data_IF_692616118376
#
_entry.id   IF_692616118376
#
_cell.length_a   1.000
_cell.length_b   1.000
_cell.length_c   1.000
_cell.angle_alpha   90.00
_cell.angle_beta   90.00
_cell.angle_gamma   90.00
#
_symmetry.space_group_name_H-M   'P 1'
#
loop_
_entity.id
_entity.type
_entity.pdbx_description
1 polymer ?
#
# COMPACT_ATOMS: atom_id res chain seq x y z
N UNK A 1 15.33 20.25 7.99
CA UNK A 1 15.30 18.77 6.92
C UNK A 1 13.48 19.34 6.86
N UNK A 2 12.99 18.58 5.74
CA UNK A 2 11.35 18.27 4.86
C UNK A 2 11.20 17.22 5.94
N UNK A 3 10.06 16.72 6.20
CA UNK A 3 9.47 15.34 6.50
C UNK A 3 8.54 14.81 5.57
N UNK A 4 8.99 13.60 5.17
CA UNK A 4 8.08 12.96 4.31
C UNK A 4 7.19 11.74 4.85
N UNK A 5 6.17 11.84 4.22
CA UNK A 5 5.88 9.70 4.56
C UNK A 5 5.62 9.00 3.46
N UNK A 6 6.05 7.98 3.51
CA UNK A 6 5.86 7.22 2.53
C UNK A 6 4.82 5.98 3.34
N UNK A 7 3.35 6.04 2.91
CA UNK A 7 2.10 5.62 3.47
C UNK A 7 1.86 4.39 2.72
N UNK A 8 1.74 2.65 2.92
CA UNK A 8 1.44 1.60 2.66
C UNK A 8 -0.40 1.74 2.34
N UNK A 9 -1.04 0.59 1.22
CA UNK A 9 -2.44 0.88 1.39
C UNK A 9 -2.83 -0.11 1.86
N UNK A 10 -2.85 -1.07 1.31
CA UNK A 10 -3.24 -2.58 1.64
C UNK A 10 -3.19 -3.33 3.04
N UNK A 11 -4.17 -2.86 3.86
CA UNK A 11 -3.92 -3.47 5.82
C UNK A 11 -2.74 -2.49 6.18
N UNK A 12 -3.18 -1.09 5.63
CA UNK A 12 -2.31 -0.26 6.14
C UNK A 12 -3.34 1.51 6.39
N UNK A 13 -3.55 1.72 5.33
CA UNK A 13 -4.89 2.40 5.17
C UNK A 13 -5.99 2.20 5.17
N UNK A 14 -6.19 0.74 4.21
CA UNK A 14 -7.01 0.19 4.57
C UNK A 14 -7.01 -1.14 5.72
N UNK A 15 -8.44 -1.92 6.35
CA UNK A 15 -8.26 -2.74 6.77
C UNK A 15 -8.29 -4.49 6.12
N UNK A 16 -8.21 -4.26 4.65
CA UNK A 16 -8.34 -5.46 4.32
C UNK A 16 -7.48 -4.95 2.86
N UNK A 17 -7.07 -6.51 2.42
CA UNK A 17 -6.37 -5.87 0.80
C UNK A 17 -7.26 -6.36 -0.18
N UNK A 18 -7.11 -4.88 -1.03
CA UNK A 18 -7.63 -4.42 -2.60
C UNK A 18 -8.15 -5.60 -3.73
N UNK A 19 -6.65 -6.39 -4.07
CA UNK A 19 -6.26 -7.70 -4.76
C UNK A 19 -6.99 -8.72 -4.49
N UNK A 20 -7.09 -8.91 -2.76
CA UNK A 20 -8.12 -10.51 -2.69
C UNK A 20 -9.68 -9.82 -2.62
N UNK A 21 -9.86 -8.39 -1.93
CA UNK A 21 -11.21 -7.59 -2.79
C UNK A 21 -11.89 -8.37 -3.72
N UNK A 22 -11.30 -8.07 -4.98
CA UNK A 22 -11.77 -8.43 -6.22
C UNK A 22 -12.02 -9.49 -6.99
N UNK A 23 -10.88 -10.22 -6.21
CA UNK A 23 -10.80 -11.54 -6.43
C UNK A 23 -12.02 -12.72 -5.73
N UNK A 24 -12.01 -12.41 -4.30
CA UNK A 24 -12.74 -12.95 -3.84
C UNK A 24 -14.44 -13.09 -4.46
N UNK A 25 -14.75 -11.91 -4.89
CA UNK A 25 -16.01 -11.79 -5.38
C UNK A 25 -16.15 -11.94 -6.99
N UNK A 26 -15.04 -12.02 -8.06
CA UNK A 26 -14.91 -12.34 -9.56
C UNK A 26 -14.42 -13.58 -9.47
N UNK A 27 -13.10 -14.05 -8.69
CA UNK A 27 -12.97 -15.56 -9.19
C UNK A 27 -12.35 -16.19 -8.12
N UNK A 28 -12.91 -16.32 -7.09
CA UNK A 28 -12.81 -16.79 -5.77
C UNK A 28 -11.62 -18.04 -6.30
N UNK A 29 -12.34 -19.47 -6.91
CA UNK A 29 -11.18 -20.28 -7.50
C UNK A 29 -9.88 -19.52 -7.76
N UNK A 30 -9.77 -19.06 -8.81
CA UNK A 30 -8.86 -18.67 -9.65
C UNK A 30 -7.74 -18.05 -8.42
N UNK A 31 -8.23 -17.74 -7.08
CA UNK A 31 -7.34 -16.76 -6.05
C UNK A 31 -6.90 -18.08 -4.86
N UNK A 32 -7.77 -18.54 -5.05
CA UNK A 32 -7.39 -19.76 -4.26
C UNK A 32 -5.88 -20.97 -5.04
N UNK A 33 -5.92 -21.26 -6.13
CA UNK A 33 -4.92 -21.62 -6.80
C UNK A 33 -3.79 -20.73 -7.24
N UNK A 34 -3.83 -19.05 -7.20
CA UNK A 34 -2.99 -18.34 -7.38
C UNK A 34 -2.25 -18.53 -6.40
N UNK A 35 -2.86 -18.35 -4.99
CA UNK A 35 -2.11 -17.87 -3.57
C UNK A 35 -1.47 -19.32 -3.35
N UNK A 36 -1.76 -20.82 -3.74
CA UNK A 36 -1.17 -21.86 -3.60
C UNK A 36 0.12 -21.76 -4.05
N UNK A 37 0.18 -21.03 -5.63
CA UNK A 37 1.73 -20.96 -6.39
C UNK A 37 2.34 -20.44 -5.74
N UNK A 38 1.38 -18.67 -5.04
CA UNK A 38 2.71 -17.97 -4.30
C UNK A 38 3.22 -18.36 -3.03
N UNK A 39 2.57 -19.48 -2.25
CA UNK A 39 3.11 -19.73 -1.34
C UNK A 39 4.09 -21.14 -1.01
N UNK A 40 3.82 -21.52 -2.34
CA UNK A 40 4.87 -22.98 -2.92
C UNK A 40 6.62 -21.57 -3.14
N UNK A 41 6.56 -20.72 -3.49
CA UNK A 41 7.04 -20.11 -4.10
C UNK A 41 7.49 -19.72 -5.57
N UNK A 42 6.45 -20.29 -6.33
CA UNK A 42 6.16 -20.19 -7.76
C UNK A 42 6.30 -19.02 -8.41
N UNK A 43 5.80 -17.88 -7.62
CA UNK A 43 5.12 -16.76 -7.60
C UNK A 43 5.86 -15.57 -6.70
N UNK A 44 7.02 -14.19 -7.69
CA UNK A 44 6.88 -12.95 -6.65
C UNK A 44 5.88 -12.71 -6.44
N UNK A 45 5.69 -11.42 -5.25
CA UNK A 45 4.65 -10.44 -5.14
C UNK A 45 3.93 -9.44 -6.33
N UNK A 46 4.91 -9.31 -7.15
CA UNK A 46 4.41 -8.53 -8.39
C UNK A 46 4.12 -10.11 -9.48
N UNK A 47 4.27 -10.84 -9.72
CA UNK A 47 3.69 -12.19 -10.31
C UNK A 47 2.40 -12.81 -9.62
N UNK A 48 2.22 -12.52 -8.33
CA UNK A 48 0.73 -12.86 -7.88
C UNK A 48 -0.09 -11.67 -8.23
N UNK A 49 0.11 -10.48 -7.80
CA UNK A 49 -0.73 -9.25 -8.40
C UNK A 49 -1.40 -8.94 -9.85
N UNK A 50 -0.11 -9.15 -10.23
CA UNK A 50 0.06 -9.64 -12.03
C UNK A 50 -1.08 -10.51 -12.33
N UNK A 51 -0.82 -11.74 -12.18
CA UNK A 51 -2.24 -12.78 -12.20
C UNK A 51 -3.35 -13.20 -11.92
N UNK A 52 -3.27 -12.27 -10.49
CA UNK A 52 -4.49 -12.14 -10.44
C UNK A 52 -5.38 -11.06 -10.92
N UNK A 53 -4.76 -10.17 -11.05
CA UNK A 53 -6.03 -8.83 -11.74
C UNK A 53 -5.99 -9.55 -13.07
N UNK A 54 -4.80 -9.85 -13.64
CA UNK A 54 -4.85 -10.02 -15.11
C UNK A 54 -6.28 -11.41 -15.46
N UNK A 55 -6.57 -12.05 -14.29
CA UNK A 55 -7.58 -13.34 -15.07
C UNK A 55 -9.02 -12.72 -14.53
N UNK A 56 -9.16 -11.40 -13.95
CA UNK A 56 -10.25 -10.82 -13.96
C UNK A 56 -10.97 -10.66 -15.11
N UNK A 57 -12.57 -11.00 -15.44
CA UNK A 57 -12.89 -10.74 -16.84
C UNK A 57 -13.80 -10.01 -16.39
N UNK A 58 -13.84 -8.48 -16.39
CA UNK A 58 -14.54 -7.30 -15.50
C UNK A 58 -14.76 -6.21 -16.26
N UNK A 59 -15.62 -4.92 -16.30
CA UNK A 59 -15.46 -4.22 -16.52
C UNK A 59 -14.98 -3.02 -15.65
N UNK A 60 -14.74 -1.89 -15.71
CA UNK A 60 -13.91 -1.22 -15.36
C UNK A 60 -14.99 -0.41 -13.73
N UNK A 61 -16.33 -0.42 -14.69
CA UNK A 61 -16.94 0.09 -13.83
C UNK A 61 -17.44 -1.36 -12.47
N UNK A 62 -17.61 -2.17 -12.73
CA UNK A 62 -17.42 -3.11 -11.90
C UNK A 62 -16.21 -3.47 -11.31
N UNK A 63 -15.43 -3.31 -11.21
CA UNK A 63 -14.19 -2.85 -10.69
C UNK A 63 -13.99 -1.91 -9.45
N UNK A 64 -14.46 -0.77 -10.02
CA UNK A 64 -14.73 0.34 -8.90
C UNK A 64 -15.76 -0.10 -8.05
N UNK A 65 -16.80 -0.11 -8.36
CA UNK A 65 -18.34 -0.74 -7.76
C UNK A 65 -17.57 -1.95 -7.08
N UNK A 66 -16.71 -2.75 -6.80
CA UNK A 66 -16.43 -3.83 -5.95
C UNK A 66 -15.51 -3.28 -5.36
N UNK A 67 -14.37 -2.31 -5.49
CA UNK A 67 -13.88 -1.33 -4.51
C UNK A 67 -14.28 -0.90 -3.59
N UNK A 68 -15.59 -0.18 -3.95
CA UNK A 68 -16.50 0.62 -2.97
C UNK A 68 -16.92 -0.07 -2.13
N UNK A 69 -18.02 -1.17 -2.83
CA UNK A 69 -18.69 -1.79 -1.45
C UNK A 69 -17.23 -3.22 -0.80
N UNK A 70 -16.71 -3.36 -1.05
CA UNK A 70 -15.55 -4.34 -0.16
C UNK A 70 -15.03 -3.98 0.39
N UNK A 71 -13.86 -2.62 0.15
CA UNK A 71 -12.79 -2.08 1.00
C UNK A 71 -13.07 -1.09 1.83
N UNK A 72 -12.99 -1.65 3.01
CA UNK A 72 -12.79 -0.94 4.36
C UNK A 72 -11.47 0.03 5.00
N UNK A 73 -11.95 1.41 4.77
CA UNK A 73 -10.96 2.09 5.10
C UNK A 73 -11.01 2.76 5.76
N UNK A 74 -9.55 2.98 6.75
CA UNK A 74 -9.75 3.69 8.03
C UNK A 74 -9.73 5.31 7.57
N UNK A 75 -11.00 5.09 8.57
CA UNK A 75 -11.66 6.83 8.20
C UNK A 75 -10.99 7.90 9.18
N UNK A 76 -9.69 8.02 9.46
CA UNK A 76 -9.08 8.83 9.93
C UNK A 76 -7.74 9.01 9.14
N UNK A 77 -7.45 8.54 8.09
CA UNK A 77 -6.81 8.95 7.15
C UNK A 77 -6.90 10.01 6.49
N UNK A 78 -8.23 10.06 6.67
CA UNK A 78 -8.97 11.59 5.90
C UNK A 78 -7.95 12.73 6.51
N UNK A 79 -8.31 12.78 8.02
CA UNK A 79 -7.68 13.83 9.03
C UNK A 79 -6.06 13.72 8.31
N UNK A 80 -5.26 12.85 8.27
CA UNK A 80 -3.80 12.46 8.12
C UNK A 80 -3.40 13.56 6.50
N UNK A 81 -4.37 13.01 5.82
CA UNK A 81 -4.13 13.61 4.12
C UNK A 81 -3.97 14.91 3.91
N UNK A 82 -5.41 15.39 5.41
CA UNK A 82 -5.53 17.03 5.08
C UNK A 82 -4.86 17.57 5.97
N UNK A 83 -3.63 16.76 7.28
CA UNK A 83 -2.87 17.56 7.64
C UNK A 83 -1.80 18.81 7.63
N UNK A 84 -1.53 19.23 6.39
CA UNK A 84 -0.59 19.41 5.88
C UNK A 84 0.78 18.93 5.96
N UNK A 85 0.96 17.81 6.23
CA UNK A 85 2.36 17.03 6.21
C UNK A 85 2.57 16.33 4.70
N UNK A 86 3.32 16.25 3.83
CA UNK A 86 4.05 15.46 2.69
C UNK A 86 4.14 14.33 2.81
N UNK A 87 3.37 13.80 2.17
CA UNK A 87 3.03 12.17 1.98
C UNK A 87 2.78 11.46 0.78
N UNK A 88 3.23 10.18 0.49
CA UNK A 88 2.57 9.37 -0.48
C UNK A 88 2.42 8.60 -0.17
N UNK A 89 1.39 7.82 -1.02
CA UNK A 89 0.84 6.34 -1.00
C UNK A 89 1.74 5.21 -1.86
N UNK A 90 2.18 4.51 -1.08
CA UNK A 90 3.27 3.53 -1.79
C UNK A 90 2.62 2.19 -1.81
N UNK A 91 2.11 1.90 -3.16
CA UNK A 91 0.94 0.33 -2.60
C UNK A 91 1.55 -0.50 -4.16
N UNK A 92 2.24 -1.88 -3.09
CA UNK A 92 2.13 -2.88 -4.37
C UNK A 92 0.87 -3.48 -5.84
N UNK A 93 -0.51 -3.38 -5.19
CA UNK A 93 -1.40 -2.77 -5.59
C UNK A 93 -1.60 -1.84 -7.12
N UNK A 94 -2.73 -1.81 -7.43
CA UNK A 94 -2.55 -0.74 -8.21
C UNK A 94 -3.30 0.45 -7.87
N UNK A 95 -2.80 1.80 -8.74
CA UNK A 95 -3.28 3.05 -8.58
C UNK A 95 -4.76 2.97 -8.61
N UNK A 96 -5.87 2.27 -9.34
CA UNK A 96 -6.86 2.25 -9.47
C UNK A 96 -7.52 1.73 -7.85
N UNK A 97 -7.06 0.47 -7.61
CA UNK A 97 -7.30 0.05 -6.35
C UNK A 97 -7.44 1.38 -5.34
N UNK A 98 -6.38 1.92 -5.36
CA UNK A 98 -5.79 2.76 -4.16
C UNK A 98 -7.00 4.64 -4.12
N UNK A 99 -7.06 5.01 -5.71
CA UNK A 99 -7.80 5.79 -5.27
C UNK A 99 -9.33 5.54 -5.76
N UNK A 100 -9.90 4.48 -6.57
CA UNK A 100 -11.25 3.93 -6.20
C UNK A 100 -11.39 3.38 -4.86
N UNK A 101 -10.81 2.83 -4.29
CA UNK A 101 -11.18 2.78 -2.85
C UNK A 101 -11.26 3.93 -1.75
N UNK A 102 -10.65 5.09 -2.18
CA UNK A 102 -10.33 6.22 -1.25
C UNK A 102 -11.58 7.09 -1.19
N UNK A 103 -11.90 7.63 -2.86
CA UNK A 103 -12.96 7.95 -3.38
C UNK A 103 -14.14 7.56 -3.03
N UNK A 104 -14.50 6.17 -3.49
CA UNK A 104 -15.74 5.77 -2.93
C UNK A 104 -15.69 6.01 -1.38
N UNK A 105 -15.28 6.37 -0.62
CA UNK A 105 -15.06 6.48 0.91
C UNK A 105 -14.80 7.86 1.32
N UNK A 106 -15.43 8.34 0.34
CA UNK A 106 -15.29 10.21 0.37
C UNK A 106 -13.65 10.59 1.40
N UNK A 107 -13.09 10.12 0.86
CA UNK A 107 -11.73 10.42 1.22
C UNK A 107 -10.70 11.10 -0.60
N UNK A 108 -10.65 12.15 -1.17
CA UNK A 108 -9.87 12.09 -2.83
C UNK A 108 -8.84 12.65 -2.29
N UNK A 109 -7.74 11.69 -3.02
CA UNK A 109 -6.57 12.46 -2.75
C UNK A 109 -6.18 12.56 -4.37
N UNK A 110 -4.89 13.54 -4.67
CA UNK A 110 -4.61 13.61 -5.93
C UNK A 110 -3.65 12.31 -6.15
N UNK A 111 -3.88 12.05 -7.58
CA UNK A 111 -2.89 10.67 -7.97
C UNK A 111 -1.64 10.66 -8.42
N UNK A 112 -1.23 12.22 -8.75
CA UNK A 112 0.43 11.92 -8.16
C UNK A 112 1.17 11.36 -7.13
N UNK A 113 0.34 12.11 -6.11
CA UNK A 113 0.64 11.42 -4.24
C UNK A 113 1.00 9.66 -4.60
N UNK A 114 0.72 8.89 -5.51
CA UNK A 114 0.00 7.51 -5.46
C UNK A 114 1.02 6.51 -6.16
N UNK A 115 2.11 6.41 -5.85
CA UNK A 115 3.46 5.56 -6.03
C UNK A 115 2.77 3.91 -6.28
N UNK A 116 2.50 3.65 -7.19
CA UNK A 116 2.15 2.20 -7.54
C UNK A 116 1.83 1.77 -8.63
N UNK A 117 0.91 0.42 -9.46
CA UNK A 117 1.14 -0.07 -10.55
C UNK A 117 0.10 0.50 -11.22
N UNK A 118 0.00 0.68 -12.72
CA UNK A 118 -1.40 1.02 -13.44
C UNK A 118 -1.99 -0.45 -14.08
N UNK A 119 -3.40 -0.01 -13.78
CA UNK A 119 -4.11 -1.16 -14.36
C UNK A 119 -5.06 -0.35 -15.53
N UNK A 120 -4.53 -1.60 -16.73
CA UNK A 120 -5.55 -0.80 -18.09
C UNK A 120 -6.52 -1.58 -17.97
N UNK A 121 -7.50 -1.14 -18.74
CA UNK A 121 -8.85 -2.08 -19.35
C UNK A 121 -8.71 -1.89 -20.64
N UNK A 122 -8.31 -3.41 -21.71
CA UNK A 122 -8.47 -2.99 -22.93
C UNK A 122 -9.84 -3.88 -23.49
N UNK A 123 -10.22 -3.55 -24.97
CA UNK A 123 -11.40 -4.35 -25.27
C UNK A 123 -11.74 -5.52 -25.10
N UNK A 124 -12.85 -5.90 -24.40
CA UNK A 124 -13.56 -7.31 -24.08
C UNK A 124 -13.17 -7.77 -22.39
N UNK A 125 -13.24 -6.39 -22.04
CA UNK A 125 -12.95 -6.45 -20.14
C UNK A 125 -11.28 -7.60 -19.62
N UNK A 126 -10.34 -7.08 -20.87
CA UNK A 126 -8.61 -7.82 -20.49
C UNK A 126 -8.38 -6.81 -19.55
N UNK A 127 -7.92 -7.25 -18.40
CA UNK A 127 -7.03 -6.39 -17.66
C UNK A 127 -5.55 -6.36 -18.22
N UNK A 128 -4.98 -5.82 -17.95
CA UNK A 128 -3.46 -5.77 -18.21
C UNK A 128 -2.37 -4.40 -17.19
N UNK A 129 -1.63 -4.69 -16.77
CA UNK A 129 -0.65 -3.99 -15.38
C UNK A 129 0.42 -3.60 -15.56
N UNK A 130 0.97 -2.47 -16.11
CA UNK A 130 2.27 -1.82 -16.05
C UNK A 130 3.22 -1.43 -14.29
N UNK A 131 4.22 -1.70 -14.44
CA UNK A 131 4.91 -1.40 -13.21
C UNK A 131 5.59 -0.16 -13.28
N UNK A 132 5.71 0.75 -13.20
CA UNK A 132 6.69 1.97 -13.08
C UNK A 132 7.59 2.14 -12.33
N UNK A 133 7.63 1.40 -11.20
CA UNK A 133 8.38 1.23 -9.71
C UNK A 133 8.77 -0.06 -9.65
N UNK A 134 8.65 -1.03 -10.71
CA UNK A 134 9.15 -2.02 -10.06
C UNK A 134 10.77 -2.17 -9.69
N UNK A 135 11.22 -3.56 -8.81
CA UNK A 135 12.58 -3.41 -8.63
C UNK A 135 12.88 -4.44 -9.76
N UNK A 136 14.48 -3.65 -9.60
CA UNK A 136 15.40 -4.66 -10.83
C UNK A 136 15.29 -6.04 -10.94
N UNK A 137 14.58 -6.90 -9.97
CA UNK A 137 14.80 -8.12 -9.75
C UNK A 137 12.92 -8.78 -10.44
N UNK A 138 12.42 -7.87 -10.31
CA UNK A 138 10.96 -8.17 -10.74
C UNK A 138 10.41 -8.71 -9.15
N UNK A 139 10.63 -8.75 -8.27
CA UNK A 139 10.23 -9.14 -6.99
C UNK A 139 8.92 -8.55 -6.66
N UNK A 140 9.09 -7.41 -6.36
CA UNK A 140 7.72 -6.70 -6.26
C UNK A 140 7.53 -5.41 -7.42
N UNK A 141 6.48 -5.01 -7.03
CA UNK A 141 5.42 -4.60 -8.24
C UNK A 141 5.91 -2.79 -7.66
N UNK A 142 6.40 -2.44 -6.18
CA UNK A 142 6.80 -1.24 -6.26
C UNK A 142 8.03 -1.67 -5.53
N UNK A 143 9.10 -1.01 -6.04
CA UNK A 143 10.66 -0.72 -5.21
C UNK A 143 10.37 0.34 -4.05
N UNK A 144 10.00 -0.49 -2.90
CA UNK A 144 9.51 0.84 -1.77
C UNK A 144 10.78 1.25 -1.08
N UNK A 145 11.54 0.11 -1.14
CA UNK A 145 13.36 0.79 -0.60
C UNK A 145 13.89 1.63 -1.87
N UNK A 146 13.77 1.65 -2.49
CA UNK A 146 14.45 2.47 -4.10
C UNK A 146 13.44 3.73 -3.77
N UNK A 147 12.16 3.89 -3.17
CA UNK A 147 11.58 4.88 -2.84
C UNK A 147 11.98 5.83 -1.84
N UNK A 148 12.52 5.24 -0.80
CA UNK A 148 12.70 5.65 0.91
C UNK A 148 14.26 6.02 0.44
N UNK A 149 15.02 5.80 -0.25
CA UNK A 149 16.72 6.19 -0.83
C UNK A 149 16.42 7.15 -1.60
N UNK A 150 15.41 7.54 -2.18
CA UNK A 150 15.33 8.51 -3.06
C UNK A 150 14.93 9.90 -2.39
N UNK A 151 13.75 9.81 -1.89
CA UNK A 151 13.30 10.92 -0.72
C UNK A 151 14.45 11.45 0.24
N UNK A 152 15.03 10.12 0.49
CA UNK A 152 16.66 10.73 1.88
C UNK A 152 17.66 11.33 0.70
N UNK A 153 17.82 11.05 -0.50
CA UNK A 153 19.05 11.81 -1.49
C UNK A 153 18.66 12.91 -1.64
N UNK A 154 17.10 13.35 -1.55
CA UNK A 154 16.26 14.39 -2.03
C UNK A 154 16.44 15.24 -0.42
N UNK A 155 17.06 14.96 0.77
CA UNK A 155 16.81 15.59 1.68
C UNK A 155 15.45 15.75 2.39
N UNK A 156 14.70 14.63 2.51
CA UNK A 156 13.48 14.85 2.97
C UNK A 156 14.49 13.26 4.00
N UNK A 157 13.64 13.70 5.54
CA UNK A 157 13.53 12.80 6.89
C UNK A 157 12.57 12.09 6.15
N UNK A 158 12.47 10.58 6.28
CA UNK A 158 11.50 9.78 5.81
C UNK A 158 10.82 8.99 6.84
N UNK A 159 9.57 9.28 7.00
CA UNK A 159 8.46 8.09 7.67
C UNK A 159 8.07 7.42 7.25
N UNK A 160 8.09 5.77 7.77
CA UNK A 160 7.37 4.94 6.62
C UNK A 160 6.39 4.49 7.08
N UNK A 161 5.29 4.07 6.70
CA UNK A 161 3.79 3.86 7.33
C UNK A 161 3.62 1.96 6.83
N UNK A 162 3.52 0.99 7.21
CA UNK A 162 2.86 -0.27 6.89
C UNK A 162 2.21 -1.29 7.28
N UNK A 163 2.76 -2.72 7.25
CA UNK A 163 1.96 -3.55 8.02
C UNK A 163 2.59 -4.76 7.59
N UNK A 164 3.39 -5.13 6.52
CA UNK A 164 3.47 -6.49 5.74
C UNK A 164 4.68 -6.71 5.08
N UNK A 165 5.14 -7.97 4.10
CA UNK A 165 5.98 -7.89 3.74
C UNK A 165 6.49 -7.90 2.50
N UNK A 166 5.73 -6.93 1.89
CA UNK A 166 6.54 -5.78 0.54
C UNK A 166 7.05 -4.58 1.45
N UNK A 167 6.74 -4.34 2.56
CA UNK A 167 7.70 -2.91 3.35
C UNK A 167 9.11 -3.09 4.28
N UNK A 168 9.26 -4.83 4.18
CA UNK A 168 10.59 -5.52 4.81
C UNK A 168 12.05 -4.35 4.85
N UNK A 169 12.04 -4.29 3.18
CA UNK A 169 12.64 -3.79 2.77
C UNK A 169 13.60 -1.98 3.18
N UNK A 170 11.89 -1.53 2.96
CA UNK A 170 11.40 -0.29 2.91
C UNK A 170 11.92 0.58 4.74
N UNK A 171 11.46 -0.74 5.26
CA UNK A 171 11.45 0.21 7.28
C UNK A 171 13.10 -0.33 7.28
N UNK A 172 13.65 -0.80 6.71
CA UNK A 172 15.15 -0.67 6.84
C UNK A 172 15.96 0.47 6.97
N UNK A 173 15.35 1.12 5.46
CA UNK A 173 15.63 2.34 5.13
C UNK A 173 15.59 3.53 5.42
N UNK A 174 14.25 3.40 6.26
CA UNK A 174 13.44 4.66 6.50
C UNK A 174 14.07 5.30 8.14
N UNK A 175 13.70 6.78 8.30
CA UNK A 175 14.48 7.29 9.24
C UNK A 175 13.50 7.04 10.71
N UNK A 176 12.54 6.56 10.14
CA UNK A 176 11.48 6.32 11.69
C UNK A 176 10.43 5.75 10.95
N UNK A 177 9.56 4.67 11.64
CA UNK A 177 8.95 3.64 11.10
C UNK A 177 7.74 3.68 12.09
N UNK A 178 6.25 3.61 11.66
CA UNK A 178 5.12 3.23 11.64
C UNK A 178 4.50 2.23 11.37
N UNK A 179 4.18 1.15 12.61
CA UNK A 179 3.71 -0.24 12.39
C UNK A 179 2.23 -0.34 12.64
N UNK A 180 1.58 -0.72 11.64
CA UNK A 180 -0.02 -1.01 12.01
C UNK A 180 -0.45 -2.44 12.75
N UNK A 181 -0.54 -1.77 13.81
CA UNK A 181 -0.44 -2.93 15.37
C UNK A 181 -1.36 -4.11 14.62
N UNK A 182 -0.80 -4.82 15.37
CA UNK A 182 -0.97 -6.87 15.39
C UNK A 182 -0.51 -6.89 13.67
N UNK A 183 -0.46 -6.34 13.46
CA UNK A 183 0.61 -6.20 11.57
C UNK A 183 1.56 -7.60 12.00
N UNK A 184 1.89 -8.03 10.35
CA UNK A 184 3.36 -9.14 10.41
C UNK A 184 4.20 -8.16 10.38
N UNK A 185 4.72 -7.19 10.43
CA UNK A 185 5.33 -6.11 9.97
C UNK A 185 5.89 -5.80 11.62
N UNK A 186 5.10 -5.90 12.38
CA UNK A 186 5.26 -5.68 14.01
C UNK A 186 6.95 -7.07 14.09
N UNK A 187 6.24 -8.51 14.25
CA UNK A 187 7.25 -9.46 14.20
C UNK A 187 8.67 -8.89 13.23
N UNK A 188 7.98 -8.70 11.96
CA UNK A 188 9.37 -8.48 11.36
C UNK A 188 10.57 -7.71 11.70
N UNK A 189 9.98 -6.44 12.31
CA UNK A 189 10.62 -5.16 13.06
C UNK A 189 11.36 -5.85 14.43
N UNK A 190 10.60 -6.97 14.99
CA UNK A 190 11.13 -7.33 16.55
C UNK A 190 12.49 -8.20 16.39
N UNK A 191 11.73 -8.80 14.96
CA UNK A 191 12.98 -9.84 15.19
C UNK A 191 13.88 -9.81 14.10
N UNK A 192 14.29 -8.45 13.82
CA UNK A 192 15.39 -7.72 12.90
C UNK A 192 16.19 -6.69 13.85
N UNK A 193 15.45 -6.37 14.88
CA UNK A 193 15.98 -4.95 16.22
C UNK A 193 15.73 -3.54 15.26
N UNK A 194 14.98 -3.80 14.09
CA UNK A 194 14.42 -2.21 13.51
C UNK A 194 13.14 -1.53 14.80
N UNK A 195 13.43 -0.11 15.14
CA UNK A 195 13.06 0.38 16.41
C UNK A 195 11.76 0.91 15.48
N UNK A 196 10.75 0.63 15.94
CA UNK A 196 8.93 1.36 15.52
C UNK A 196 8.32 2.20 16.03
N UNK A 197 7.02 2.48 16.01
CA UNK A 197 5.88 2.91 16.84
C UNK A 197 4.84 1.94 16.65
N UNK A 198 4.20 1.61 17.01
CA UNK A 198 3.28 0.85 16.56
C UNK A 198 1.79 1.94 16.76
N UNK A 199 0.95 1.74 15.51
CA UNK A 199 -0.60 2.82 15.53
C UNK A 199 -1.31 1.52 15.21
N UNK A 200 -2.88 2.41 15.99
CA UNK A 200 -4.16 1.62 16.01
C UNK A 200 -4.74 1.95 14.90
N UNK A 201 -4.50 3.75 14.31
CA UNK A 201 -5.37 4.34 13.20
C UNK A 201 -4.48 5.63 12.98
N UNK A 202 -4.49 6.57 11.93
CA UNK A 202 -4.28 7.65 11.54
C UNK A 202 -4.29 8.72 12.91
N UNK A 203 -5.13 8.95 13.34
CA UNK A 203 -5.15 9.68 14.37
C UNK A 203 -3.93 9.61 15.49
N UNK A 204 -4.09 8.16 15.56
CA UNK A 204 -2.76 7.64 16.84
C UNK A 204 -1.90 8.02 15.83
N UNK A 205 -1.19 7.74 15.07
CA UNK A 205 0.07 7.93 14.01
C UNK A 205 0.59 9.75 14.33
N UNK A 206 -0.52 10.01 13.72
CA UNK A 206 -0.72 11.74 13.87
C UNK A 206 -0.35 12.19 15.11
N UNK A 207 -0.98 11.94 16.46
CA UNK A 207 -0.62 12.12 17.65
C UNK A 207 0.94 11.75 17.95
N UNK A 208 1.29 10.35 17.85
CA UNK A 208 2.99 10.51 17.92
C UNK A 208 3.70 11.30 17.61
N UNK A 209 3.22 11.53 16.07
CA UNK A 209 4.62 12.58 15.28
C UNK A 209 4.21 13.38 15.86
N UNK A 210 3.56 14.52 16.34
CA UNK A 210 3.57 15.53 16.64
C UNK A 210 3.93 15.35 18.56
N UNK A 211 3.80 14.76 19.18
CA UNK A 211 4.24 14.69 20.60
C UNK A 211 5.57 14.87 20.52
N UNK A 212 6.60 13.14 19.57
CA UNK A 212 7.37 13.21 19.29
C UNK A 212 8.31 14.32 18.79
N UNK A 213 8.09 14.99 17.92
CA UNK A 213 8.56 15.45 17.16
C UNK A 213 8.44 17.40 17.07
N UNK A 214 7.47 17.76 17.98
CA UNK A 214 6.62 19.31 18.11
C UNK A 214 6.55 19.74 19.10
N UNK A 215 6.83 18.46 19.81
CA UNK A 215 6.30 18.51 21.67
C UNK A 215 4.82 18.89 21.57
N UNK A 216 4.20 18.42 23.19
CA UNK A 216 2.63 18.72 23.60
C UNK A 216 2.86 20.75 23.57
N UNK A 217 2.06 21.03 22.87
CA UNK A 217 1.24 22.14 22.83
C UNK A 217 0.15 22.11 24.21
#
# INVERSE_FOLDING_TARGET
>A
MADIFLVDFDKTISFNDSTDALMKKHNPEGLRIIREKYRNKELTIMGFIKTCLESLNITKEEYLKTLGEEMKIDKTFKEFAESGLDYRIVSAGSKLNVTGSLDSNGIHVDEKLVLSNIVNFENNNIITLEFPYEDKEKSFGVDKKSLVLNYKKEGYRVFFAGDGPSDFDAVREADYVFVRAGSRLVKYCNENNITFHEFIDFSDLLKQYREEFYGTK
#
